data_IF_772808815238
#
_entry.id   IF_772808815238
#
_cell.length_a   1.000
_cell.length_b   1.000
_cell.length_c   1.000
_cell.angle_alpha   90.00
_cell.angle_beta   90.00
_cell.angle_gamma   90.00
#
_symmetry.space_group_name_H-M   'P 1'
#
loop_
_entity.id
_entity.type
_entity.pdbx_description
1 polymer ?
#
# COMPACT_ATOMS: atom_id res chain seq x y z
N UNK A 1 5.57 -15.62 1.30
CA UNK A 1 4.13 -15.89 2.32
C UNK A 1 5.17 -14.79 3.60
N UNK A 2 3.87 -13.95 3.63
CA UNK A 2 4.63 -12.76 4.48
C UNK A 2 3.84 -13.42 6.15
N UNK A 3 4.87 -13.79 6.64
CA UNK A 3 4.57 -14.36 7.96
C UNK A 3 4.33 -13.52 9.44
N UNK A 4 4.53 -11.89 9.19
CA UNK A 4 4.58 -10.96 10.42
C UNK A 4 3.97 -9.94 9.89
N UNK A 5 3.21 -9.04 10.65
CA UNK A 5 2.87 -7.45 10.24
C UNK A 5 4.15 -6.55 9.30
N UNK A 6 5.07 -6.71 10.30
CA UNK A 6 6.46 -6.15 9.98
C UNK A 6 6.84 -6.66 8.75
N UNK A 7 7.03 -8.39 8.26
CA UNK A 7 7.06 -8.77 6.75
C UNK A 7 6.21 -7.84 5.80
N UNK A 8 4.71 -7.83 6.38
CA UNK A 8 4.23 -6.93 5.56
C UNK A 8 4.40 -5.67 5.16
N UNK A 9 4.78 -4.69 6.04
CA UNK A 9 4.84 -3.37 6.01
C UNK A 9 6.22 -3.05 5.32
N UNK A 10 7.38 -3.69 5.68
CA UNK A 10 8.57 -3.80 4.79
C UNK A 10 8.54 -3.95 3.23
N UNK A 11 7.28 -5.10 2.72
CA UNK A 11 7.62 -5.23 1.38
C UNK A 11 6.42 -4.64 0.87
N UNK A 12 5.37 -3.19 1.32
CA UNK A 12 4.77 -2.46 0.72
C UNK A 12 5.42 -1.19 0.59
N UNK A 13 6.10 -0.78 1.81
CA UNK A 13 6.34 0.27 1.90
C UNK A 13 7.37 0.93 0.19
N UNK A 14 8.26 0.22 0.13
CA UNK A 14 9.34 0.90 -0.73
C UNK A 14 8.14 1.22 -2.16
N UNK A 15 7.49 0.23 -3.27
CA UNK A 15 6.02 0.39 -3.53
C UNK A 15 5.26 1.53 -3.50
N UNK A 16 5.16 1.60 -2.04
CA UNK A 16 3.81 2.50 -2.14
C UNK A 16 4.81 4.13 -1.58
N UNK A 17 5.77 4.20 -1.43
CA UNK A 17 6.65 5.75 -1.93
C UNK A 17 6.88 6.12 -3.49
N UNK A 18 7.05 5.05 -3.93
CA UNK A 18 7.43 5.02 -5.55
C UNK A 18 6.64 4.93 -6.11
N UNK A 19 4.98 4.97 -5.84
CA UNK A 19 3.78 5.04 -6.31
C UNK A 19 3.27 6.56 -5.81
N UNK A 20 3.33 6.82 -4.64
CA UNK A 20 2.87 8.22 -4.14
C UNK A 20 3.83 9.47 -3.47
N UNK A 21 4.83 8.50 -3.48
CA UNK A 21 6.06 10.16 -2.80
C UNK A 21 6.14 9.98 -1.64
N UNK A 22 7.58 10.52 -0.80
CA UNK A 22 7.90 10.10 0.28
C UNK A 22 7.32 10.56 1.45
N UNK A 23 6.17 11.20 1.57
CA UNK A 23 5.00 11.66 2.28
C UNK A 23 4.07 10.88 2.66
N UNK A 24 4.00 10.07 1.93
CA UNK A 24 2.29 8.75 2.00
C UNK A 24 3.13 8.29 3.47
N UNK A 25 1.79 7.75 3.96
CA UNK A 25 1.84 7.50 5.35
C UNK A 25 0.84 6.23 5.49
N UNK A 26 0.97 4.75 5.30
CA UNK A 26 0.42 3.31 5.55
C UNK A 26 -0.62 3.58 5.98
N UNK A 27 -1.78 3.74 6.36
CA UNK A 27 -3.05 3.09 7.50
C UNK A 27 -3.46 2.17 7.20
N UNK A 28 -3.74 1.14 6.77
CA UNK A 28 -4.05 -0.55 6.56
C UNK A 28 -3.30 -1.45 5.85
N UNK A 29 -2.84 -2.34 6.34
CA UNK A 29 -2.86 -3.23 5.75
C UNK A 29 -3.45 -4.83 5.63
N UNK A 30 -3.62 -5.74 4.33
CA UNK A 30 -4.30 -6.78 5.18
C UNK A 30 -3.61 -7.71 3.79
N UNK A 31 -3.62 -8.74 4.81
CA UNK A 31 -3.25 -9.94 3.66
C UNK A 31 -4.40 -10.70 2.94
N UNK A 32 -4.55 -10.69 1.56
CA UNK A 32 -5.44 -11.13 0.44
C UNK A 32 -4.92 -12.42 0.24
N UNK A 33 -4.60 -13.76 0.84
CA UNK A 33 -3.66 -14.68 -0.31
C UNK A 33 -2.19 -13.85 -0.61
N UNK A 34 -2.08 -13.98 -1.97
CA UNK A 34 -0.69 -13.47 -2.27
C UNK A 34 -0.37 -12.02 -2.47
N UNK A 35 -1.77 -11.31 -2.49
CA UNK A 35 -2.37 -9.97 -2.58
C UNK A 35 -1.95 -9.20 -1.22
N UNK A 36 -1.62 -8.16 -0.81
CA UNK A 36 -1.30 -6.97 0.02
C UNK A 36 -2.33 -6.13 -0.14
N UNK A 37 -3.89 -5.40 0.55
CA UNK A 37 -4.79 -4.79 0.05
C UNK A 37 -4.46 -3.38 1.03
N UNK A 38 -4.48 -2.07 1.04
CA UNK A 38 -4.44 -1.12 2.54
C UNK A 38 -4.72 0.21 1.20
N UNK A 39 -4.71 0.83 2.68
CA UNK A 39 -5.03 2.63 2.65
C UNK A 39 -3.41 2.83 2.83
N UNK A 40 -3.65 4.26 2.25
CA UNK A 40 -2.48 5.34 2.53
C UNK A 40 -2.98 6.66 2.15
N UNK A 41 -2.69 7.36 3.01
CA UNK A 41 -2.79 8.65 3.18
C UNK A 41 -1.70 9.49 2.44
N UNK A 42 -2.32 10.26 1.77
CA UNK A 42 -1.05 11.16 0.49
C UNK A 42 -1.62 12.73 0.57
N UNK A 43 -0.51 13.40 0.18
CA UNK A 43 -1.10 14.49 0.24
C UNK A 43 -2.38 15.11 -0.32
N UNK A 44 -3.52 15.74 0.20
CA UNK A 44 -4.34 16.06 -0.11
C UNK A 44 -5.38 14.57 -0.66
N UNK A 45 -5.27 13.33 -0.30
CA UNK A 45 -6.31 12.43 -0.76
C UNK A 45 -5.74 10.92 -0.18
N UNK A 46 -6.64 9.84 0.12
CA UNK A 46 -6.65 8.71 0.75
C UNK A 46 -6.58 7.84 -0.51
N UNK A 47 -5.69 7.20 -0.86
CA UNK A 47 -5.42 6.10 -2.16
C UNK A 47 -5.49 4.73 -1.68
N UNK A 48 -6.46 3.66 -1.98
CA UNK A 48 -5.82 2.45 -1.78
C UNK A 48 -5.52 1.38 -2.83
N UNK A 49 -4.49 0.63 -2.29
CA UNK A 49 -3.52 0.06 -3.17
C UNK A 49 -3.62 -1.57 -2.67
N UNK A 50 -2.88 -2.38 -3.71
CA UNK A 50 -2.82 -3.45 -3.85
C UNK A 50 -1.70 -4.23 -4.13
N UNK A 51 -1.21 -4.68 -3.87
CA UNK A 51 0.28 -5.25 -3.90
C UNK A 51 0.09 -6.87 -4.68
N UNK A 52 0.62 -7.16 -5.59
CA UNK A 52 0.87 -8.43 -5.85
C UNK A 52 2.25 -9.10 -4.96
N UNK A 53 2.40 -9.91 -4.34
CA UNK A 53 3.48 -10.11 -3.81
C UNK A 53 4.23 -11.57 -5.64
N UNK A 54 3.48 -11.80 -6.28
CA UNK A 54 3.64 -12.97 -7.00
C UNK A 54 4.25 -12.54 -8.09
N UNK A 55 4.18 -11.48 -8.53
CA UNK A 55 4.73 -10.35 -9.77
C UNK A 55 5.03 -9.36 -9.41
N UNK A 56 4.88 -9.13 -8.19
CA UNK A 56 5.57 -7.45 -8.06
C UNK A 56 4.95 -6.57 -8.26
N UNK A 57 3.58 -6.62 -8.44
CA UNK A 57 2.86 -5.51 -8.95
C UNK A 57 2.30 -4.82 -7.95
N UNK A 58 2.42 -3.40 -8.26
CA UNK A 58 1.70 -2.27 -7.37
C UNK A 58 0.74 -1.46 -8.30
N UNK A 59 -0.56 -1.66 -7.64
CA UNK A 59 -1.38 -0.45 -7.99
C UNK A 59 -2.40 0.35 -7.35
N UNK A 60 -2.18 1.41 -7.35
CA UNK A 60 -3.29 2.47 -6.37
C UNK A 60 -4.16 3.04 -6.85
N UNK A 61 -4.75 3.80 -6.62
CA UNK A 61 -6.70 4.24 -6.76
C UNK A 61 -6.91 5.07 -5.92
N UNK A 62 -7.33 6.21 -6.35
CA UNK A 62 -7.74 7.10 -5.13
C UNK A 62 -9.13 6.77 -4.58
N UNK A 63 -9.08 6.59 -3.44
CA UNK A 63 -10.29 6.71 -2.87
C UNK A 63 -11.23 7.57 -2.17
N UNK A 64 -10.39 8.54 -1.89
CA UNK A 64 -11.13 9.91 -1.00
C UNK A 64 -10.31 11.14 -1.62
N UNK A 65 -10.93 12.35 -1.89
CA UNK A 65 -9.82 13.66 -1.85
C UNK A 65 -9.67 14.59 -0.85
N UNK A 66 -9.30 15.03 -0.10
CA UNK A 66 -8.79 15.65 1.38
C UNK A 66 -8.97 16.90 0.48
N UNK A 67 -10.13 17.71 1.47
CA UNK A 67 -9.99 18.93 1.19
C UNK A 67 -9.01 19.99 1.88
#
# INVERSE_FOLDING_TARGET
MLKSVDAVHIAVHGPLIKACGPTTRLLTAEVHGPEVRGLALCPGRVVRFVFDARNEQFKTMDHLRLA
#
